data_IF_038935545235
#
_entry.id   IF_038935545235
#
_cell.length_a   1.000
_cell.length_b   1.000
_cell.length_c   1.000
_cell.angle_alpha   90.00
_cell.angle_beta   90.00
_cell.angle_gamma   90.00
#
_symmetry.space_group_name_H-M   'P 1'
#
loop_
_entity.id
_entity.type
_entity.pdbx_description
1 polymer ?
#
# COMPACT_ATOMS: atom_id res chain seq x y z
N UNK A 1 -8.10 19.20 -21.88
CA UNK A 1 -6.52 19.04 -21.88
C UNK A 1 -5.39 18.90 -20.07
N UNK A 2 -6.38 19.52 -19.16
CA UNK A 2 -5.46 19.55 -17.71
C UNK A 2 -6.14 18.01 -16.93
N UNK A 3 -7.61 17.99 -17.38
CA UNK A 3 -7.92 16.57 -16.82
C UNK A 3 -7.56 15.66 -17.61
N UNK A 4 -7.51 15.18 -19.14
CA UNK A 4 -7.03 14.07 -19.48
C UNK A 4 -5.42 13.78 -19.25
N UNK A 5 -4.66 14.76 -18.86
CA UNK A 5 -3.32 14.83 -18.57
C UNK A 5 -3.47 14.07 -17.42
N UNK A 6 -3.84 14.73 -16.80
CA UNK A 6 -4.35 13.80 -15.22
C UNK A 6 -4.89 11.64 -15.11
N UNK A 7 -5.96 11.87 -15.62
CA UNK A 7 -6.14 10.56 -15.97
C UNK A 7 -5.24 9.94 -16.54
N UNK A 8 -4.45 9.99 -17.44
CA UNK A 8 -3.32 9.51 -18.24
C UNK A 8 -2.05 9.12 -16.98
N UNK A 9 -1.69 10.72 -16.13
CA UNK A 9 -0.79 10.23 -15.43
C UNK A 9 -1.10 9.06 -14.48
N UNK A 10 -2.52 9.08 -14.05
CA UNK A 10 -2.81 8.31 -12.70
C UNK A 10 -2.70 6.75 -13.24
N UNK A 11 -3.26 6.51 -13.97
CA UNK A 11 -3.24 5.03 -14.63
C UNK A 11 -1.60 4.76 -14.92
N UNK A 12 -0.71 5.61 -15.79
CA UNK A 12 0.36 5.54 -15.74
C UNK A 12 1.64 5.03 -14.15
N UNK A 13 1.12 5.68 -13.06
CA UNK A 13 1.57 5.73 -11.71
C UNK A 13 0.89 4.15 -11.50
N UNK A 14 -0.51 3.83 -11.98
CA UNK A 14 -0.84 2.83 -11.24
C UNK A 14 0.12 1.27 -12.13
N UNK A 15 0.21 1.76 -13.31
CA UNK A 15 1.03 0.16 -14.17
C UNK A 15 2.61 0.61 -13.75
N UNK A 16 3.21 1.67 -13.32
CA UNK A 16 4.32 1.59 -12.86
C UNK A 16 4.57 0.69 -11.75
N UNK A 17 3.77 0.72 -10.50
CA UNK A 17 3.55 0.24 -9.39
C UNK A 17 3.61 -1.33 -9.96
N UNK A 18 2.63 -1.89 -10.83
CA UNK A 18 2.30 -3.27 -10.96
C UNK A 18 4.02 -3.61 -11.60
N UNK A 19 4.17 -3.35 -12.18
CA UNK A 19 5.84 -3.60 -13.00
C UNK A 19 6.54 -3.55 -11.83
N UNK A 20 7.06 -2.74 -10.61
CA UNK A 20 7.56 -2.88 -9.79
C UNK A 20 7.73 -3.40 -9.15
N UNK A 21 6.32 -3.95 -8.57
CA UNK A 21 6.16 -5.04 -7.98
C UNK A 21 6.37 -6.97 -8.96
N UNK A 22 5.90 -6.88 -9.67
CA UNK A 22 6.42 -7.55 -10.72
C UNK A 22 8.06 -8.13 -10.86
N UNK A 23 8.78 -7.04 -10.81
CA UNK A 23 10.22 -6.76 -10.98
C UNK A 23 10.48 -7.20 -9.85
N UNK A 24 9.98 -6.99 -8.51
CA UNK A 24 10.51 -7.34 -6.93
C UNK A 24 10.33 -8.84 -6.74
N UNK A 25 9.22 -9.31 -7.19
CA UNK A 25 8.30 -11.02 -7.24
C UNK A 25 9.86 -11.37 -8.33
N UNK A 26 10.11 -11.08 -9.06
CA UNK A 26 11.25 -12.18 -9.99
C UNK A 26 12.55 -12.45 -9.05
N UNK A 27 12.82 -11.21 -8.86
CA UNK A 27 14.41 -10.89 -8.39
C UNK A 27 13.87 -11.86 -6.65
N UNK A 28 13.09 -11.76 -6.19
CA UNK A 28 12.84 -12.69 -5.14
C UNK A 28 12.77 -14.06 -5.28
N UNK A 29 12.03 -14.38 -6.50
CA UNK A 29 12.14 -15.74 -6.36
C UNK A 29 12.91 -16.09 -7.03
N UNK A 30 14.04 -15.45 -7.85
CA UNK A 30 15.34 -15.68 -8.12
C UNK A 30 16.49 -16.05 -6.77
N UNK A 31 16.26 -15.06 -6.24
CA UNK A 31 17.08 -15.20 -4.73
C UNK A 31 16.68 -16.30 -3.90
N UNK A 32 15.42 -16.75 -3.75
CA UNK A 32 15.03 -17.70 -2.69
C UNK A 32 15.53 -19.02 -3.42
N UNK A 33 15.17 -20.03 -4.51
CA UNK A 33 15.56 -20.34 -5.59
C UNK A 33 17.14 -20.98 -5.98
N UNK A 34 17.89 -19.80 -5.16
CA UNK A 34 19.37 -19.97 -5.64
C UNK A 34 20.03 -21.21 -4.59
N UNK A 35 20.86 -22.07 -5.33
CA UNK A 35 21.57 -23.17 -4.29
C UNK A 35 23.07 -23.02 -4.98
N UNK A 36 24.05 -22.66 -4.47
CA UNK A 36 23.89 -22.35 -3.08
C UNK A 36 23.40 -21.38 -2.62
N UNK A 37 22.47 -20.69 -1.37
CA UNK A 37 22.34 -19.65 -1.01
C UNK A 37 23.18 -18.79 -0.41
N UNK A 38 23.45 -17.16 -0.98
CA UNK A 38 24.35 -16.40 -0.72
C UNK A 38 24.05 -16.13 0.82
N UNK A 39 25.56 -15.89 1.91
CA UNK A 39 25.29 -15.30 2.80
C UNK A 39 24.74 -13.83 2.81
N UNK A 40 24.87 -13.18 2.16
CA UNK A 40 23.86 -12.09 2.67
C UNK A 40 22.55 -11.66 1.69
N UNK A 41 22.09 -10.97 1.60
CA UNK A 41 21.29 -10.27 0.69
C UNK A 41 21.30 -9.18 -0.13
N UNK A 42 21.58 -10.30 -1.57
CA UNK A 42 22.30 -9.09 -2.74
C UNK A 42 21.73 -7.62 -2.95
N UNK A 43 22.29 -6.99 -3.41
CA UNK A 43 22.06 -5.41 -3.60
C UNK A 43 21.14 -5.38 -4.39
N UNK A 44 20.49 -6.22 -5.61
CA UNK A 44 19.79 -6.19 -6.43
C UNK A 44 18.48 -6.65 -5.61
N UNK A 45 18.11 -7.55 -4.67
CA UNK A 45 16.72 -7.53 -3.93
C UNK A 45 16.91 -6.63 -2.95
N UNK A 46 17.25 -5.40 -2.66
CA UNK A 46 17.32 -4.35 -1.36
C UNK A 46 16.48 -3.47 -2.65
N UNK A 47 17.04 -2.86 -3.71
CA UNK A 47 16.72 -2.30 -4.38
C UNK A 47 15.51 -2.38 -5.03
N UNK A 48 15.37 -3.77 -5.82
CA UNK A 48 14.02 -4.00 -5.91
C UNK A 48 12.82 -3.63 -5.32
N UNK A 49 12.97 -3.70 -3.71
CA UNK A 49 12.25 -3.36 -2.59
C UNK A 49 11.89 -2.21 -2.60
N UNK A 50 13.15 -1.20 -2.62
CA UNK A 50 13.33 0.07 -2.98
C UNK A 50 12.32 0.68 -3.95
N UNK A 51 12.36 -0.05 -5.05
CA UNK A 51 11.53 1.22 -6.39
C UNK A 51 10.25 0.34 -6.39
N UNK A 52 10.06 -0.27 -5.67
CA UNK A 52 8.45 -1.07 -4.85
C UNK A 52 7.85 -0.38 -4.29
N UNK A 53 8.29 0.12 -3.16
CA UNK A 53 8.01 1.08 -2.28
C UNK A 53 7.79 2.71 -2.86
N UNK A 54 9.04 2.93 -3.77
CA UNK A 54 8.57 4.45 -4.33
C UNK A 54 7.09 4.21 -5.56
N UNK A 55 7.79 3.40 -6.13
CA UNK A 55 6.18 3.34 -6.73
C UNK A 55 4.73 3.12 -6.65
N UNK A 56 5.06 2.76 -5.12
CA UNK A 56 3.69 2.39 -4.46
C UNK A 56 3.40 4.07 -3.25
N UNK A 57 4.34 4.77 -2.97
CA UNK A 57 3.73 6.23 -2.31
C UNK A 57 2.93 7.13 -2.96
N UNK A 58 2.51 7.45 -4.25
CA UNK A 58 1.75 8.16 -4.61
C UNK A 58 0.36 7.25 -4.70
N UNK A 59 0.08 5.92 -4.85
CA UNK A 59 -0.97 5.13 -4.97
C UNK A 59 -1.60 5.32 -3.74
N UNK A 60 -0.90 5.50 -2.47
CA UNK A 60 -1.03 5.04 -0.96
C UNK A 60 -0.94 6.81 -0.79
N UNK A 61 -1.21 7.63 -1.14
CA UNK A 61 -1.48 9.29 -1.16
C UNK A 61 -2.64 9.76 -1.70
N UNK A 62 -2.83 9.35 -2.80
CA UNK A 62 -3.86 9.04 -3.44
C UNK A 62 -3.82 9.65 -4.85
N UNK A 63 -4.34 8.49 -5.38
CA UNK A 63 -4.30 8.35 -7.45
C UNK A 63 -6.16 8.93 -7.74
N UNK A 64 -6.22 8.89 -8.85
CA UNK A 64 -7.71 8.91 -9.31
C UNK A 64 -8.88 9.10 -8.41
N UNK A 65 -8.80 10.33 -7.48
CA UNK A 65 -9.31 10.97 -6.59
C UNK A 65 -9.86 12.09 -7.64
N UNK A 66 -11.06 12.35 -8.19
CA UNK A 66 -11.39 13.51 -8.55
C UNK A 66 -11.88 14.88 -7.96
N UNK A 67 -11.45 15.97 -8.46
CA UNK A 67 -10.90 17.63 -7.70
C UNK A 67 -12.09 17.39 -7.22
N UNK A 68 -13.48 17.12 -7.20
CA UNK A 68 -14.99 17.30 -6.62
C UNK A 68 -14.77 16.58 -4.84
N UNK A 69 -13.84 15.76 -4.83
CA UNK A 69 -13.73 14.82 -3.96
C UNK A 69 -12.81 15.58 -2.79
N UNK A 70 -12.18 16.96 -3.11
CA UNK A 70 -11.32 17.82 -2.10
C UNK A 70 -12.56 18.51 -1.51
N UNK A 71 -13.48 18.44 -1.77
CA UNK A 71 -14.50 19.39 -0.88
C UNK A 71 -15.71 18.46 -0.28
N UNK A 72 -15.84 17.36 0.15
CA UNK A 72 -16.76 17.16 0.89
C UNK A 72 -16.77 16.82 1.99
N UNK A 73 -16.00 17.87 3.19
CA UNK A 73 -16.16 17.94 4.22
C UNK A 73 -17.53 19.01 4.61
N UNK A 74 -17.71 19.68 3.80
CA UNK A 74 -18.94 20.83 3.88
C UNK A 74 -20.22 20.25 3.85
N UNK A 75 -21.29 19.78 4.66
CA UNK A 75 -22.06 20.01 4.40
C UNK A 75 -23.37 20.71 4.26
N UNK A 76 -23.03 21.63 3.79
CA UNK A 76 -23.68 22.74 3.12
C UNK A 76 -23.45 23.45 2.23
N UNK A 77 -22.25 22.85 1.07
CA UNK A 77 -22.07 23.92 -0.09
C UNK A 77 -23.09 23.31 -1.50
N UNK A 78 -23.21 22.10 -1.31
CA UNK A 78 -24.36 21.49 -2.48
C UNK A 78 -25.34 22.27 -2.96
N UNK A 79 -26.59 22.71 -2.09
CA UNK A 79 -27.91 23.05 -2.21
C UNK A 79 -27.89 24.54 -3.01
N UNK A 80 -26.90 25.55 -3.48
CA UNK A 80 -27.14 26.96 -4.00
C UNK A 80 -26.24 27.05 -5.06
N UNK A 81 -26.14 25.91 -5.91
CA UNK A 81 -25.81 26.23 -7.27
C UNK A 81 -26.22 25.95 -8.54
N UNK A 82 -27.32 25.71 -8.30
CA UNK A 82 -28.37 25.44 -9.74
C UNK A 82 -27.66 26.36 -10.75
N UNK A 83 -27.61 25.62 -11.59
CA UNK A 83 -27.77 26.23 -13.34
C UNK A 83 -26.59 27.02 -13.61
N UNK A 84 -25.38 26.64 -14.26
CA UNK A 84 -24.66 27.39 -15.39
C UNK A 84 -23.62 26.97 -16.05
N UNK A 85 -23.44 26.15 -17.00
CA UNK A 85 -22.31 25.01 -18.18
C UNK A 85 -21.81 24.24 -16.87
N UNK A 86 -21.89 22.87 -17.44
CA UNK A 86 -20.46 22.41 -17.36
C UNK A 86 -21.15 20.56 -18.13
N UNK A 87 -20.97 20.65 -19.14
CA UNK A 87 -20.92 19.61 -19.97
C UNK A 87 -21.14 17.94 -19.46
N UNK A 88 -22.04 17.16 -20.90
CA UNK A 88 -22.36 16.02 -20.26
C UNK A 88 -21.75 14.64 -20.17
N UNK A 89 -20.23 15.01 -19.73
CA UNK A 89 -19.01 13.71 -20.26
C UNK A 89 -18.44 13.83 -18.09
N UNK A 90 -19.01 14.95 -17.40
CA UNK A 90 -17.73 14.01 -15.98
C UNK A 90 -18.49 12.91 -15.50
N UNK A 91 -19.40 12.38 -15.26
CA UNK A 91 -20.01 11.28 -14.76
C UNK A 91 -19.66 9.63 -14.88
N UNK A 92 -19.54 9.57 -16.79
CA UNK A 92 -19.11 8.02 -17.27
C UNK A 92 -17.68 8.48 -16.64
N UNK A 93 -16.76 9.28 -16.88
CA UNK A 93 -15.41 9.14 -16.50
C UNK A 93 -15.07 8.95 -14.75
N UNK A 94 -16.12 10.15 -14.14
CA UNK A 94 -15.67 9.45 -13.02
C UNK A 94 -16.38 7.85 -12.38
N UNK A 95 -17.10 7.63 -12.76
CA UNK A 95 -17.25 6.12 -12.97
C UNK A 95 -17.03 5.16 -13.27
N UNK A 96 -16.06 5.41 -14.28
CA UNK A 96 -14.62 4.91 -14.58
C UNK A 96 -13.80 4.25 -13.73
N UNK A 97 -12.99 5.84 -13.56
CA UNK A 97 -12.57 6.12 -12.20
C UNK A 97 -12.77 5.20 -11.10
N UNK A 98 -13.37 5.15 -10.44
CA UNK A 98 -14.11 4.59 -9.61
C UNK A 98 -14.20 2.94 -10.15
N UNK A 99 -14.89 2.33 -10.74
CA UNK A 99 -14.31 1.24 -11.13
C UNK A 99 -13.02 0.16 -11.51
N UNK A 100 -12.19 1.56 -11.84
CA UNK A 100 -10.74 0.79 -12.06
C UNK A 100 -9.98 0.94 -10.63
N UNK A 101 -10.62 2.15 -9.58
CA UNK A 101 -10.04 1.83 -8.23
C UNK A 101 -10.39 0.83 -7.33
N UNK A 102 -11.94 0.52 -7.50
CA UNK A 102 -11.92 -0.48 -6.90
C UNK A 102 -11.83 -1.95 -7.19
N UNK A 103 -11.62 -2.16 -8.52
CA UNK A 103 -11.30 -3.43 -9.19
C UNK A 103 -9.20 -3.48 -8.82
N UNK A 104 -8.55 -2.70 -9.43
CA UNK A 104 -6.87 -2.82 -9.00
C UNK A 104 -6.49 -2.31 -8.18
N UNK A 105 -6.92 -1.27 -7.32
CA UNK A 105 -6.44 -0.90 -5.76
C UNK A 105 -6.19 -1.69 -4.50
N UNK A 106 -7.40 -2.38 -4.45
CA UNK A 106 -7.32 -3.40 -3.43
C UNK A 106 -6.47 -4.71 -3.77
N UNK A 107 -6.39 -5.16 -5.01
CA UNK A 107 -5.44 -6.03 -5.71
C UNK A 107 -4.03 -5.88 -5.33
N UNK A 108 -3.53 -4.53 -5.48
CA UNK A 108 -2.13 -3.61 -5.88
C UNK A 108 -1.76 -3.82 -4.49
N UNK A 109 -2.94 -3.55 -3.62
CA UNK A 109 -2.24 -3.05 -2.23
C UNK A 109 -2.22 -4.63 -1.36
N UNK A 110 -2.74 -5.45 -1.83
CA UNK A 110 -2.97 -7.19 -1.00
C UNK A 110 -1.40 -7.64 -1.69
N UNK A 111 -0.92 -6.90 -3.12
CA UNK A 111 0.10 -7.79 -3.51
C UNK A 111 1.19 -6.76 -2.85
N UNK A 112 1.42 -5.77 -2.41
CA UNK A 112 2.43 -4.88 -1.78
C UNK A 112 2.28 -5.54 -0.33
N UNK A 113 1.22 -5.87 0.43
CA UNK A 113 1.69 -6.49 1.43
C UNK A 113 2.00 -7.77 1.52
N UNK A 114 1.83 -8.83 0.50
CA UNK A 114 2.96 -9.62 0.29
C UNK A 114 4.56 -9.57 0.07
N UNK A 115 4.78 -8.54 -0.84
CA UNK A 115 5.91 -7.54 -0.68
C UNK A 115 6.86 -7.67 0.44
N UNK A 116 5.95 -6.81 1.06
CA UNK A 116 6.97 -6.49 2.46
C UNK A 116 6.99 -7.43 3.80
N UNK A 117 5.87 -8.38 3.80
CA UNK A 117 5.80 -9.69 4.42
C UNK A 117 6.88 -10.39 4.39
N UNK A 118 7.51 -10.85 2.70
CA UNK A 118 8.70 -11.60 2.54
C UNK A 118 10.09 -10.92 2.27
N UNK A 119 9.33 -9.38 2.07
CA UNK A 119 10.80 -8.62 2.73
C UNK A 119 11.55 -8.60 4.43
N UNK A 120 10.07 -8.89 4.85
CA UNK A 120 10.21 -9.11 6.14
C UNK A 120 11.09 -10.31 6.65
N UNK A 121 11.16 -11.53 6.09
CA UNK A 121 11.99 -12.70 6.22
C UNK A 121 13.52 -12.59 5.82
N UNK A 122 13.06 -11.83 4.38
CA UNK A 122 14.35 -12.28 3.56
C UNK A 122 15.20 -10.87 3.92
N UNK A 123 14.99 -9.64 4.31
CA UNK A 123 16.06 -8.30 4.16
C UNK A 123 16.01 -7.70 5.93
N UNK A 124 14.75 -7.23 6.59
CA UNK A 124 14.41 -6.74 7.89
C UNK A 124 13.38 -6.91 8.48
N UNK A 125 13.00 -7.37 9.66
CA UNK A 125 11.93 -7.08 10.74
C UNK A 125 11.25 -6.20 10.42
N UNK A 126 11.93 -4.55 10.16
CA UNK A 126 11.41 -3.89 10.21
C UNK A 126 10.43 -3.39 8.62
N UNK A 127 10.53 -3.91 7.80
CA UNK A 127 9.63 -3.96 6.89
C UNK A 127 8.33 -4.51 7.33
N UNK A 128 8.25 -5.37 8.39
CA UNK A 128 7.04 -5.93 8.93
C UNK A 128 5.68 -4.63 9.84
N UNK A 129 6.58 -3.63 10.59
CA UNK A 129 6.04 -2.66 10.85
C UNK A 129 5.84 -1.80 10.01
N UNK A 130 6.53 -1.35 8.48
CA UNK A 130 5.93 -0.56 7.46
C UNK A 130 4.77 -0.67 7.17
N UNK A 131 4.55 -2.66 7.04
CA UNK A 131 3.34 -3.25 6.56
C UNK A 131 2.15 -2.74 7.85
N UNK A 132 2.33 -2.84 8.76
CA UNK A 132 1.35 -2.46 9.40
C UNK A 132 1.41 -1.03 10.13
N UNK A 133 2.15 -0.62 9.73
CA UNK A 133 1.93 1.16 9.82
C UNK A 133 1.24 1.47 8.16
N UNK A 134 1.11 0.58 7.47
CA UNK A 134 -0.03 0.84 5.98
C UNK A 134 -1.35 0.37 6.56
N UNK A 135 -1.98 -0.25 7.71
CA UNK A 135 -2.98 -0.44 8.34
C UNK A 135 -3.85 0.87 8.73
N UNK A 136 -2.93 1.56 9.44
CA UNK A 136 -3.28 2.62 9.83
C UNK A 136 -3.08 4.08 8.74
N UNK A 137 -2.80 3.72 7.90
CA UNK A 137 -2.83 4.69 6.73
C UNK A 137 -3.87 4.74 5.60
N UNK A 138 -4.25 3.25 5.84
CA UNK A 138 -5.72 2.91 4.83
C UNK A 138 -7.20 3.19 5.66
N UNK A 139 -6.54 3.27 6.87
CA UNK A 139 -8.00 3.35 7.98
C UNK A 139 -7.96 4.80 8.38
N UNK A 140 -7.15 5.47 8.38
CA UNK A 140 -7.44 7.17 8.33
C UNK A 140 -7.53 8.16 6.91
N UNK A 141 -6.74 7.31 5.65
CA UNK A 141 -6.91 8.27 4.42
C UNK A 141 -7.85 8.42 3.98
N UNK A 142 -8.84 9.99 4.26
CA UNK A 142 -10.18 9.90 3.95
C UNK A 142 -9.76 10.51 2.35
N UNK A 143 -9.12 10.69 1.91
CA UNK A 143 -8.67 11.77 0.69
C UNK A 143 -8.05 10.55 -0.14
N UNK A 144 -7.56 9.27 0.16
CA UNK A 144 -7.38 8.15 -0.91
C UNK A 144 -8.20 7.89 -0.90
N UNK A 145 -9.54 7.40 -0.12
CA UNK A 145 -10.51 6.89 0.21
C UNK A 145 -10.06 5.07 -0.55
N UNK A 146 -8.90 4.38 0.20
CA UNK A 146 -8.22 3.43 -0.01
C UNK A 146 -9.67 2.50 1.03
N UNK A 147 -9.77 2.69 2.32
CA UNK A 147 -10.83 2.12 2.84
C UNK A 147 -12.09 1.66 2.08
N UNK A 148 -12.68 2.97 1.59
CA UNK A 148 -13.97 2.72 0.60
C UNK A 148 -13.51 1.61 -0.76
N UNK A 149 -12.24 2.00 -1.28
CA UNK A 149 -12.13 0.45 -2.42
C UNK A 149 -12.33 -0.41 -2.40
N UNK A 150 -11.61 -0.79 -0.62
CA UNK A 150 -11.85 -2.11 -0.12
C UNK A 150 -13.26 -2.46 0.63
N UNK A 151 -13.62 -1.54 0.66
CA UNK A 151 -15.07 -1.64 1.25
C UNK A 151 -16.22 -2.16 -0.02
N UNK A 152 -15.56 -1.27 -1.15
CA UNK A 152 -16.63 -1.61 -2.37
C UNK A 152 -16.27 -2.51 -2.95
N UNK A 153 -14.99 -3.21 -3.28
CA UNK A 153 -14.60 -4.38 -3.86
C UNK A 153 -15.25 -5.57 -3.02
N UNK A 154 -15.59 -5.21 -1.60
CA UNK A 154 -15.70 -6.71 -0.39
C UNK A 154 -14.76 -7.67 -0.37
N UNK A 155 -13.78 -6.77 -0.14
CA UNK A 155 -12.05 -7.45 -0.06
C UNK A 155 -11.29 -6.93 1.47
N UNK A 156 -12.26 -6.71 2.60
CA UNK A 156 -11.93 -5.64 3.66
C UNK A 156 -11.43 -7.68 4.52
N UNK A 157 -12.33 -8.54 4.18
CA UNK A 157 -11.91 -9.59 4.90
C UNK A 157 -10.60 -10.43 4.33
N UNK A 158 -10.25 -10.07 3.38
CA UNK A 158 -8.65 -10.58 2.76
C UNK A 158 -7.29 -9.59 2.88
N UNK A 159 -7.74 -8.18 3.56
CA UNK A 159 -7.08 -7.34 3.97
C UNK A 159 -6.72 -7.31 5.42
N UNK A 160 -7.65 -7.24 6.43
CA UNK A 160 -7.49 -7.61 7.77
C UNK A 160 -6.82 -9.54 7.63
N UNK A 161 -7.48 -10.35 7.24
CA UNK A 161 -6.25 -11.80 7.15
C UNK A 161 -5.06 -11.11 6.75
N UNK A 162 -4.73 -10.41 5.84
CA UNK A 162 -3.53 -10.42 5.81
C UNK A 162 -2.76 -10.00 6.91
N UNK A 163 -3.15 -8.36 7.38
CA UNK A 163 -2.26 -8.24 8.67
C UNK A 163 -2.46 -8.88 10.07
N UNK A 164 -3.55 -9.87 9.85
CA UNK A 164 -3.61 -11.40 11.25
C UNK A 164 -1.94 -11.99 10.51
N UNK A 165 -2.16 -12.30 9.04
CA UNK A 165 -0.50 -13.27 8.99
C UNK A 165 0.68 -12.58 9.10
N UNK A 166 0.50 -11.13 8.85
CA UNK A 166 2.10 -9.92 8.95
C UNK A 166 2.00 -10.20 10.55
N UNK A 167 1.18 -10.04 11.45
CA UNK A 167 1.34 -9.71 12.92
C UNK A 167 2.04 -11.44 13.33
N UNK A 168 1.04 -12.54 13.01
CA UNK A 168 1.81 -13.84 13.20
C UNK A 168 3.06 -13.75 12.98
N UNK A 169 3.59 -13.59 11.68
CA UNK A 169 5.19 -13.83 11.45
C UNK A 169 6.07 -12.82 12.49
N UNK A 170 5.47 -12.03 12.57
CA UNK A 170 6.16 -10.71 13.23
C UNK A 170 6.62 -11.29 15.10
N UNK A 171 5.79 -12.17 15.23
CA UNK A 171 5.69 -12.85 16.85
C UNK A 171 6.84 -14.02 16.54
N UNK A 172 6.86 -14.73 15.43
CA UNK A 172 7.43 -15.40 15.39
C UNK A 172 9.05 -15.50 14.98
N UNK A 173 9.20 -14.39 14.51
CA UNK A 173 10.55 -14.21 13.93
C UNK A 173 11.27 -13.15 15.21
N UNK A 174 10.36 -12.85 16.39
CA UNK A 174 10.89 -12.46 17.19
C UNK A 174 11.55 -13.36 18.13
N UNK A 175 10.49 -14.74 18.62
CA UNK A 175 10.49 -15.96 19.40
C UNK A 175 12.53 -16.54 18.73
N UNK A 176 12.68 -16.54 17.46
CA UNK A 176 14.08 -17.39 16.72
C UNK A 176 15.12 -15.83 17.30
N UNK A 177 14.98 -14.73 17.10
CA UNK A 177 15.81 -13.61 17.48
C UNK A 177 16.18 -13.63 18.76
N UNK A 178 16.09 -14.32 19.70
CA UNK A 178 16.30 -14.58 20.96
C UNK A 178 16.79 -12.92 21.95
N UNK A 179 15.94 -12.79 22.93
CA UNK A 179 16.15 -11.66 23.59
C UNK A 179 17.34 -10.54 23.96
N UNK A 180 17.78 -9.95 22.80
CA UNK A 180 18.10 -9.46 22.61
C UNK A 180 17.46 -8.34 22.87
N UNK A 181 17.60 -7.71 23.98
CA UNK A 181 16.64 -6.13 24.50
C UNK A 181 17.27 -5.07 23.32
N UNK A 182 16.50 -4.71 22.56
CA UNK A 182 16.26 -3.75 21.36
C UNK A 182 16.80 -2.63 22.61
N UNK A 183 17.63 -1.81 22.06
CA UNK A 183 18.10 -0.99 22.28
C UNK A 183 17.37 0.93 22.08
N UNK A 184 16.74 0.92 23.16
CA UNK A 184 15.33 1.49 23.17
C UNK A 184 15.46 2.82 21.72
N UNK A 185 15.33 2.30 21.15
CA UNK A 185 15.33 3.74 19.46
C UNK A 185 14.49 4.92 20.28
N UNK A 186 15.14 6.05 20.22
CA UNK A 186 14.63 7.09 20.17
C UNK A 186 13.46 7.83 19.14
N UNK A 187 12.41 7.20 19.24
CA UNK A 187 11.45 7.41 17.76
C UNK A 187 9.87 7.05 18.32
N UNK A 188 9.33 6.23 18.61
CA UNK A 188 8.33 5.27 18.89
C UNK A 188 7.76 4.58 18.02
N UNK A 189 8.68 4.40 16.90
CA UNK A 189 8.87 3.21 16.03
C UNK A 189 9.81 2.13 17.14
N UNK A 190 8.75 1.97 18.26
CA UNK A 190 9.95 0.23 18.86
C UNK A 190 9.04 -0.80 18.43
N UNK A 191 9.76 -2.03 18.26
CA UNK A 191 9.44 -3.49 17.98
C UNK A 191 8.75 -3.88 19.56
N UNK A 192 8.98 -3.13 20.96
CA UNK A 192 8.81 -3.34 22.43
C UNK A 192 7.12 -3.58 22.52
N UNK A 193 6.32 -3.49 21.24
CA UNK A 193 4.48 -3.34 21.56
C UNK A 193 4.54 -5.17 21.17
N UNK A 194 5.37 -5.48 20.85
CA UNK A 194 5.29 -6.79 19.91
C UNK A 194 6.45 -7.66 20.96
N UNK A 195 7.30 -7.34 21.55
CA UNK A 195 7.91 -8.27 22.79
C UNK A 195 7.01 -8.72 23.78
N UNK A 196 6.60 -10.13 23.31
CA UNK A 196 6.18 -10.73 24.66
C UNK A 196 6.78 -11.18 25.45
N UNK A 197 7.12 -10.58 26.52
CA UNK A 197 7.68 -11.04 27.94
C UNK A 197 7.14 -12.22 28.22
N UNK A 198 7.67 -13.43 28.11
CA UNK A 198 7.13 -15.26 28.36
C UNK A 198 8.12 -15.56 29.87
#
# INVERSE_FOLDING_TARGET
MQQEAQAYYDVTVLVKAVNALEAWRMVENEYVNRTPRPASVPAKVKRALEDATTCMEPLIDGILVDAKDGECSSLLYWKTRHLADCVFTTDEEAAMHASIRSKYLPEIVLSYLTVLSSAGHLISRDELLTAMDLSTVIANNERCGLRQAFAEAGRMTELVTMFAEISKVMLKLNEIGGHKRSKKERGGRGLGIWEIHG
#
